data_IF_189339189023
#
_entry.id   IF_189339189023
#
_cell.length_a   1.000
_cell.length_b   1.000
_cell.length_c   1.000
_cell.angle_alpha   90.00
_cell.angle_beta   90.00
_cell.angle_gamma   90.00
#
_symmetry.space_group_name_H-M   'P 1'
#
loop_
_entity.id
_entity.type
_entity.pdbx_description
1 polymer ?
#
# COMPACT_ATOMS: atom_id res chain seq x y z
N UNK A 1 9.25 10.20 20.89
CA UNK A 1 9.26 10.35 19.64
C UNK A 1 8.17 12.06 19.38
N UNK A 2 8.47 12.92 19.28
CA UNK A 2 7.33 13.80 19.15
C UNK A 2 6.29 13.90 17.67
N UNK A 3 4.99 13.84 17.94
CA UNK A 3 4.22 13.88 16.77
C UNK A 3 4.49 14.62 15.28
N UNK A 4 5.46 16.13 15.79
CA UNK A 4 6.41 16.35 13.91
C UNK A 4 7.23 15.52 13.39
N UNK A 5 8.21 14.86 14.32
CA UNK A 5 9.30 13.90 13.70
C UNK A 5 8.28 13.04 12.71
N UNK A 6 6.94 12.32 13.22
CA UNK A 6 6.35 11.33 12.83
C UNK A 6 5.65 11.70 11.85
N UNK A 7 4.95 12.99 11.73
CA UNK A 7 4.13 12.93 10.78
C UNK A 7 4.92 13.37 9.47
N UNK A 8 6.48 13.85 9.41
CA UNK A 8 7.11 13.69 8.75
C UNK A 8 7.78 12.76 7.88
N UNK A 9 7.91 11.57 8.85
CA UNK A 9 8.17 10.12 8.61
C UNK A 9 7.51 9.39 7.70
N UNK A 10 6.13 9.72 8.05
CA UNK A 10 4.42 9.38 7.73
C UNK A 10 4.44 9.43 5.98
N UNK A 11 4.46 10.96 6.11
CA UNK A 11 4.19 11.40 4.82
C UNK A 11 5.38 11.06 3.94
N UNK A 12 6.50 11.12 4.14
CA UNK A 12 7.80 10.88 3.41
C UNK A 12 7.20 9.81 2.79
N UNK A 13 7.57 8.83 3.75
CA UNK A 13 7.13 7.10 3.87
C UNK A 13 5.93 6.64 2.55
N UNK A 14 4.79 7.57 2.90
CA UNK A 14 3.85 7.66 1.93
C UNK A 14 4.06 8.59 0.45
N UNK A 15 4.55 9.43 0.62
CA UNK A 15 4.85 9.83 -0.49
C UNK A 15 5.77 8.83 -1.37
N UNK A 16 6.86 8.22 -0.71
CA UNK A 16 8.31 7.52 -1.64
C UNK A 16 7.23 6.17 -2.12
N UNK A 17 5.95 5.56 -1.37
CA UNK A 17 5.37 4.45 -1.27
C UNK A 17 4.29 5.10 -3.10
N UNK A 18 3.88 6.13 -2.90
CA UNK A 18 3.03 7.33 -3.95
C UNK A 18 4.00 6.74 -5.05
N UNK A 19 5.01 7.52 -5.17
CA UNK A 19 5.72 7.91 -6.83
C UNK A 19 6.51 6.22 -6.90
N UNK A 20 6.96 5.35 -6.53
CA UNK A 20 7.16 4.08 -6.68
C UNK A 20 5.94 3.15 -7.28
N UNK A 21 4.25 3.36 -6.53
CA UNK A 21 3.54 2.62 -6.79
C UNK A 21 3.18 3.25 -8.41
N UNK A 22 3.25 4.45 -8.77
CA UNK A 22 2.79 5.07 -9.85
C UNK A 22 3.57 4.82 -10.88
N UNK A 23 4.99 5.00 -10.55
CA UNK A 23 5.79 4.20 -11.99
C UNK A 23 5.89 2.88 -12.18
N UNK A 24 5.76 1.81 -11.22
CA UNK A 24 5.11 0.47 -11.56
C UNK A 24 3.60 0.42 -12.35
N UNK A 25 2.51 1.47 -11.88
CA UNK A 25 1.51 1.45 -12.69
C UNK A 25 2.01 2.13 -14.22
N UNK A 26 2.35 3.03 -14.42
CA UNK A 26 2.66 3.45 -15.47
C UNK A 26 3.62 2.35 -16.36
N UNK A 27 4.30 2.12 -15.60
CA UNK A 27 4.97 0.96 -16.32
C UNK A 27 4.21 0.12 -17.41
N UNK A 28 3.53 -0.98 -16.10
CA UNK A 28 2.59 -1.82 -16.40
C UNK A 28 1.64 -1.37 -17.22
N UNK A 29 0.75 -0.51 -17.50
CA UNK A 29 -0.31 -0.13 -17.85
C UNK A 29 0.39 0.10 -19.79
N UNK A 30 1.67 0.87 -19.60
CA UNK A 30 2.03 0.84 -20.80
C UNK A 30 2.74 -0.47 -21.98
N UNK A 31 3.72 -1.43 -20.78
CA UNK A 31 4.14 -2.21 -21.38
C UNK A 31 3.32 -3.83 -21.37
N UNK A 32 2.60 -3.88 -20.31
CA UNK A 32 1.53 -5.09 -20.55
C UNK A 32 0.38 -5.41 -21.33
N UNK A 33 -0.14 -4.29 -21.72
CA UNK A 33 -1.29 -3.75 -22.27
C UNK A 33 -2.61 -4.36 -21.45
N UNK A 34 -2.19 -4.23 -19.98
CA UNK A 34 -3.55 -4.88 -19.42
C UNK A 34 -4.56 -4.08 -19.50
N UNK A 35 -5.71 -4.83 -20.06
CA UNK A 35 -6.93 -4.00 -20.34
C UNK A 35 -7.35 -3.01 -19.10
N UNK A 36 -7.12 -1.66 -19.31
CA UNK A 36 -7.34 -0.79 -18.19
C UNK A 36 -9.05 -0.54 -17.86
N UNK A 37 -9.78 -1.47 -18.67
CA UNK A 37 -11.39 -2.26 -18.62
C UNK A 37 -11.53 -3.23 -17.71
N UNK A 38 -10.29 -4.06 -17.08
CA UNK A 38 -10.79 -4.83 -15.85
C UNK A 38 -11.15 -4.39 -14.64
N UNK A 39 -12.47 -4.06 -14.16
CA UNK A 39 -12.63 -3.38 -13.19
C UNK A 39 -12.43 -4.23 -11.69
N UNK A 40 -11.37 -3.39 -10.62
CA UNK A 40 -11.80 -3.76 -9.35
C UNK A 40 -12.97 -4.90 -9.22
N UNK A 41 -13.06 -5.86 -8.05
CA UNK A 41 -13.91 -6.61 -7.85
C UNK A 41 -14.92 -5.89 -7.59
N UNK A 42 -15.46 -4.42 -7.46
CA UNK A 42 -16.81 -3.86 -6.90
C UNK A 42 -17.17 -2.79 -8.56
N UNK A 43 -16.75 -3.42 -9.44
CA UNK A 43 -16.82 -2.72 -10.82
C UNK A 43 -16.37 -1.50 -11.31
N UNK A 44 -15.44 -0.52 -10.37
CA UNK A 44 -14.56 0.23 -10.17
C UNK A 44 -13.02 -0.26 -11.49
N UNK A 45 -12.90 1.36 -11.66
CA UNK A 45 -11.36 1.21 -12.95
C UNK A 45 -10.36 1.36 -11.82
N UNK A 46 -9.30 0.96 -12.12
CA UNK A 46 -7.51 1.28 -11.05
C UNK A 46 -7.66 2.76 -11.51
N UNK A 47 -8.02 3.84 -11.79
CA UNK A 47 -7.17 5.32 -12.14
C UNK A 47 -5.73 5.44 -11.24
N UNK A 48 -5.32 6.42 -11.91
CA UNK A 48 -4.29 6.80 -11.53
C UNK A 48 -3.73 7.57 -9.68
N UNK A 49 -5.74 8.43 -9.57
CA UNK A 49 -5.85 8.68 -8.11
C UNK A 49 -6.09 7.69 -7.30
N UNK A 50 -6.19 6.47 -7.88
CA UNK A 50 -6.76 5.23 -6.52
C UNK A 50 -5.46 4.81 -6.64
N UNK A 51 -4.73 5.03 -7.21
CA UNK A 51 -3.44 4.49 -6.75
C UNK A 51 -2.51 5.19 -6.08
N UNK A 52 -2.67 6.58 -6.32
CA UNK A 52 -2.36 7.36 -5.31
C UNK A 52 -2.66 7.42 -4.14
N UNK A 53 -3.69 7.55 -3.61
CA UNK A 53 -4.63 7.59 -2.52
C UNK A 53 -3.92 5.75 -1.62
N UNK A 54 -4.17 5.07 -2.25
CA UNK A 54 -4.01 3.91 -1.62
C UNK A 54 -2.34 3.44 -1.44
N UNK A 55 -1.52 3.95 -2.14
CA UNK A 55 -0.40 4.26 -1.44
C UNK A 55 0.52 5.22 -0.77
N UNK A 56 -0.47 6.53 -0.95
CA UNK A 56 0.00 7.22 0.12
C UNK A 56 -0.55 7.30 2.09
N UNK A 57 -1.83 6.84 1.76
CA UNK A 57 -2.68 6.96 2.86
C UNK A 57 -2.18 6.05 3.78
N UNK A 58 -1.85 4.79 3.27
CA UNK A 58 -1.40 3.99 4.78
C UNK A 58 0.03 4.51 5.05
N UNK A 59 0.97 5.25 4.72
CA UNK A 59 2.36 5.54 5.11
C UNK A 59 1.98 7.09 6.31
N UNK A 60 0.66 7.34 6.32
CA UNK A 60 0.12 7.99 7.25
C UNK A 60 -0.38 7.84 8.06
N UNK A 61 -1.13 6.85 8.23
CA UNK A 61 -2.14 5.91 8.75
C UNK A 61 -1.19 5.07 9.64
N UNK A 62 -0.42 4.26 8.97
CA UNK A 62 1.15 3.47 9.63
C UNK A 62 1.74 4.82 10.52
N UNK A 63 2.31 5.31 10.45
CA UNK A 63 2.74 6.24 11.13
C UNK A 63 2.42 6.88 12.53
N UNK A 64 0.94 7.40 12.10
CA UNK A 64 0.29 7.35 13.63
C UNK A 64 -0.39 6.71 14.65
N UNK A 65 -0.60 4.90 14.09
CA UNK A 65 -0.75 3.85 14.36
C UNK A 65 0.10 3.87 15.80
N UNK A 66 1.56 3.60 14.79
CA UNK A 66 2.92 3.05 15.23
C UNK A 66 3.11 4.73 16.96
N UNK A 67 2.69 5.88 16.57
CA UNK A 67 2.62 7.00 17.60
C UNK A 67 2.21 6.27 18.78
N UNK A 68 0.39 6.11 18.36
CA UNK A 68 -0.51 5.53 19.39
C UNK A 68 0.32 4.37 19.95
N UNK A 69 0.79 3.44 19.50
CA UNK A 69 1.51 1.76 19.80
C UNK A 69 2.60 2.61 20.79
N UNK A 70 3.50 3.39 20.80
CA UNK A 70 4.62 4.10 21.48
C UNK A 70 3.98 4.34 22.37
N UNK A 71 2.93 5.24 23.10
CA UNK A 71 2.47 5.42 23.69
C UNK A 71 1.90 4.14 25.16
N UNK A 72 1.49 3.26 24.73
CA UNK A 72 1.17 2.45 25.34
C UNK A 72 2.12 0.81 25.70
N UNK A 73 2.68 0.41 24.41
CA UNK A 73 3.63 -0.40 24.67
C UNK A 73 5.04 -0.47 24.20
N UNK A 74 5.73 -0.80 25.09
CA UNK A 74 7.45 -1.05 24.77
C UNK A 74 8.09 -1.74 23.78
N UNK A 75 7.36 -2.66 23.22
CA UNK A 75 7.05 -3.46 22.40
C UNK A 75 6.51 -2.93 21.15
N UNK A 76 6.33 -1.67 20.91
CA UNK A 76 5.88 -0.74 19.81
C UNK A 76 6.27 -1.23 18.01
N UNK A 77 7.41 -1.44 18.05
CA UNK A 77 7.73 -1.21 16.58
C UNK A 77 7.46 -3.33 16.75
N UNK A 78 7.69 -3.93 17.17
CA UNK A 78 7.34 -5.11 17.18
C UNK A 78 5.44 -5.78 16.74
N UNK A 79 4.69 -5.38 17.36
CA UNK A 79 3.30 -4.89 17.37
C UNK A 79 3.15 -4.53 16.07
N UNK A 80 3.37 -3.32 15.88
CA UNK A 80 3.10 -2.79 14.79
C UNK A 80 3.36 -3.42 13.40
N UNK A 81 5.35 -3.74 13.26
CA UNK A 81 5.17 -4.98 11.98
C UNK A 81 4.28 -6.42 12.18
N UNK A 82 4.24 -6.97 13.22
CA UNK A 82 2.87 -7.83 13.10
C UNK A 82 1.69 -7.39 12.61
N UNK A 83 1.16 -6.57 13.01
CA UNK A 83 0.03 -5.75 12.49
C UNK A 83 0.27 -5.26 10.46
N UNK A 84 0.81 -4.99 10.33
CA UNK A 84 1.09 -4.51 9.11
C UNK A 84 1.56 -5.78 8.25
N UNK A 85 2.39 -6.53 8.75
CA UNK A 85 2.15 -8.19 8.14
C UNK A 85 1.29 -8.92 8.03
N UNK A 86 0.20 -9.34 8.98
CA UNK A 86 -1.42 -9.45 9.02
C UNK A 86 -2.02 -8.61 7.74
N UNK A 87 -2.31 -7.38 7.40
CA UNK A 87 -3.05 -6.31 6.83
C UNK A 87 -2.21 -6.49 5.28
N UNK A 88 -1.19 -6.70 5.04
CA UNK A 88 -0.31 -7.62 4.10
C UNK A 88 -0.87 -8.13 3.75
N UNK A 89 -0.90 -9.44 4.27
CA UNK A 89 -1.52 -10.90 3.85
C UNK A 89 -2.90 -10.86 3.73
N UNK A 90 -3.80 -10.23 4.36
CA UNK A 90 -5.03 -9.99 4.21
C UNK A 90 -5.54 -9.46 2.92
N UNK A 91 -4.69 -8.37 2.32
CA UNK A 91 -4.77 -7.29 1.05
C UNK A 91 -4.60 -8.19 -0.08
N UNK A 92 -3.84 -9.57 0.46
CA UNK A 92 -3.22 -10.29 -0.82
C UNK A 92 -4.49 -11.26 -1.43
N UNK A 93 -5.36 -11.49 -0.40
CA UNK A 93 -6.79 -12.32 -0.39
C UNK A 93 -7.49 -12.03 -2.08
N UNK A 94 -8.15 -10.64 -1.55
CA UNK A 94 -8.53 -10.51 -2.78
C UNK A 94 -8.13 -10.25 -4.49
N UNK A 95 -6.59 -10.44 -4.60
CA UNK A 95 -5.57 -10.18 -5.66
C UNK A 95 -5.79 -11.46 -6.04
N UNK A 96 -5.84 -12.46 -4.99
CA UNK A 96 -5.59 -14.19 -6.12
C UNK A 96 -7.14 -14.62 -5.88
N UNK A 97 -7.83 -13.88 -5.42
CA UNK A 97 -9.53 -14.80 -4.98
C UNK A 97 -10.54 -14.31 -5.76
N UNK A 98 -9.96 -13.60 -6.77
CA UNK A 98 -11.13 -12.16 -7.49
C UNK A 98 -11.19 -12.67 -9.16
N UNK A 99 -10.53 -13.41 -9.67
CA UNK A 99 -10.49 -14.31 -10.79
C UNK A 99 -10.10 -13.34 -11.91
N UNK A 100 -8.95 -12.30 -11.33
CA UNK A 100 -8.39 -11.19 -12.73
C UNK A 100 -7.31 -11.92 -13.05
N UNK A 101 -7.30 -11.70 -14.21
CA UNK A 101 -6.29 -11.59 -15.13
C UNK A 101 -4.61 -12.11 -14.47
N UNK A 102 -3.66 -12.93 -14.95
CA UNK A 102 -2.67 -13.01 -14.54
C UNK A 102 -1.71 -12.19 -14.34
N UNK A 103 -1.67 -11.51 -14.76
CA UNK A 103 -1.24 -9.97 -15.04
C UNK A 103 -1.64 -9.19 -14.19
N UNK A 104 -2.77 -9.06 -14.00
CA UNK A 104 -3.29 -8.01 -13.41
C UNK A 104 -3.03 -8.18 -11.91
N UNK A 105 -3.20 -9.43 -11.52
CA UNK A 105 -2.97 -10.25 -10.04
C UNK A 105 -1.81 -10.16 -9.80
N UNK A 106 -0.68 -9.98 -10.66
CA UNK A 106 0.49 -9.84 -10.54
C UNK A 106 0.55 -8.36 -9.80
N UNK A 107 0.18 -7.45 -11.07
CA UNK A 107 -0.02 -6.18 -10.89
C UNK A 107 0.09 -5.25 -9.76
N UNK A 108 -1.44 -5.48 -9.17
CA UNK A 108 -1.96 -6.09 -7.67
C UNK A 108 -1.21 -6.27 -6.46
N UNK A 109 -0.66 -7.22 -7.17
CA UNK A 109 -0.03 -8.22 -5.70
C UNK A 109 1.64 -6.89 -5.58
N UNK A 110 2.27 -6.64 -6.55
CA UNK A 110 3.18 -5.59 -6.54
C UNK A 110 3.10 -4.56 -5.71
N UNK A 111 1.79 -3.67 -6.59
CA UNK A 111 1.23 -2.34 -5.62
C UNK A 111 0.86 -2.58 -4.28
N UNK A 112 0.47 -3.45 -3.91
CA UNK A 112 0.15 -4.04 -2.42
C UNK A 112 1.58 -3.87 -1.73
N UNK A 113 2.63 -4.95 -2.30
CA UNK A 113 3.85 -4.74 -1.50
C UNK A 113 4.85 -3.83 -1.50
N UNK A 114 4.81 -2.45 -2.23
CA UNK A 114 5.71 -1.59 -2.13
C UNK A 114 5.29 -1.06 -1.18
N UNK A 115 3.91 -0.36 -0.67
CA UNK A 115 3.78 0.34 0.32
C UNK A 115 4.14 -0.57 1.78
N UNK A 116 4.08 -1.73 2.04
CA UNK A 116 4.27 -2.74 3.01
C UNK A 116 6.05 -2.92 3.06
N UNK A 117 6.99 -3.01 2.00
CA UNK A 117 8.30 -2.35 2.51
C UNK A 117 8.85 -1.13 2.54
N UNK A 118 7.81 0.08 2.04
CA UNK A 118 8.30 1.30 2.46
C UNK A 118 8.22 1.64 3.70
N UNK A 119 6.90 0.70 4.43
CA UNK A 119 6.61 1.59 5.76
C UNK A 119 6.67 0.71 6.99
N UNK A 120 6.89 -0.54 6.93
CA UNK A 120 7.81 -1.20 7.57
C UNK A 120 8.87 -1.50 7.62
#
# INVERSE_FOLDING_TARGET
MNLFNLAKRGTLSGLVSMVLNVIVYLVATSLLAVDTEVSLPNGERLDLMAVCAASFIPGVVGSLLLFGLSKISKHDLLIFNLLAVVVLLGSMIPVFSSGLSSGYSILLAVLHLIPALVIV
#
